data_IF_071336184188
#
_entry.id   IF_071336184188
#
_cell.length_a   1.000
_cell.length_b   1.000
_cell.length_c   1.000
_cell.angle_alpha   90.00
_cell.angle_beta   90.00
_cell.angle_gamma   90.00
#
_symmetry.space_group_name_H-M   'P 1'
#
loop_
_entity.id
_entity.type
_entity.pdbx_description
1 polymer ?
#
# COMPACT_ATOMS: atom_id res chain seq x y z
N UNK A 1 -7.54 -19.06 -14.16
CA UNK A 1 -8.22 -17.96 -13.03
C UNK A 1 -9.40 -18.35 -12.75
N UNK A 2 -9.88 -19.07 -11.46
CA UNK A 2 -10.90 -19.15 -10.79
C UNK A 2 -12.13 -18.54 -10.75
N UNK A 3 -13.57 -19.20 -11.20
CA UNK A 3 -14.66 -18.60 -11.21
C UNK A 3 -15.01 -17.64 -10.32
N UNK A 4 -15.27 -16.31 -10.10
CA UNK A 4 -15.83 -15.25 -9.41
C UNK A 4 -14.44 -14.73 -9.00
N UNK A 5 -13.44 -14.68 -9.32
CA UNK A 5 -12.19 -14.67 -8.92
C UNK A 5 -11.98 -13.34 -9.55
N UNK A 6 -11.59 -11.78 -9.07
CA UNK A 6 -11.61 -10.39 -10.08
C UNK A 6 -9.83 -11.09 -10.73
N UNK A 7 -10.24 -10.69 -11.73
CA UNK A 7 -8.56 -10.61 -12.36
C UNK A 7 -7.50 -9.52 -12.11
N UNK A 8 -5.90 -10.30 -11.85
CA UNK A 8 -5.13 -8.81 -11.26
C UNK A 8 -4.49 -8.34 -12.30
N UNK A 9 -4.09 -6.96 -11.93
CA UNK A 9 -4.09 -5.90 -12.88
C UNK A 9 -2.64 -5.18 -12.62
N UNK A 10 -1.84 -5.90 -13.69
CA UNK A 10 -0.70 -5.78 -13.90
C UNK A 10 -0.07 -3.79 -14.11
N UNK A 11 -1.02 -3.57 -14.66
CA UNK A 11 -0.92 -1.94 -14.81
C UNK A 11 -1.02 -1.13 -14.10
N UNK A 12 -1.90 -1.09 -12.67
CA UNK A 12 -2.01 -0.51 -11.38
C UNK A 12 -0.57 -1.12 -10.39
N UNK A 13 -0.74 -2.47 -10.73
CA UNK A 13 0.82 -2.68 -9.95
C UNK A 13 1.94 -1.96 -10.32
N UNK A 14 2.21 -1.89 -11.58
CA UNK A 14 3.48 -0.90 -12.01
C UNK A 14 2.94 0.85 -12.01
N UNK A 15 1.87 0.99 -11.66
CA UNK A 15 1.87 2.51 -11.23
C UNK A 15 2.41 2.26 -10.21
N UNK A 16 1.95 1.87 -9.26
CA UNK A 16 2.09 1.64 -7.61
C UNK A 16 3.10 1.83 -7.71
N UNK A 17 4.34 0.95 -8.26
CA UNK A 17 5.68 0.92 -8.18
C UNK A 17 6.86 2.14 -8.72
N UNK A 18 5.97 2.67 -9.75
CA UNK A 18 6.83 3.75 -10.23
C UNK A 18 6.18 5.13 -9.14
N UNK A 19 5.26 4.57 -8.00
CA UNK A 19 5.62 6.10 -7.00
C UNK A 19 5.84 5.70 -6.22
N UNK A 20 6.02 4.22 -5.49
CA UNK A 20 7.22 3.86 -4.42
C UNK A 20 8.59 4.12 -4.58
N UNK A 21 9.16 3.76 -6.01
CA UNK A 21 10.43 3.78 -6.36
C UNK A 21 10.86 5.28 -7.09
N UNK A 22 10.01 6.26 -7.04
CA UNK A 22 10.39 7.47 -7.63
C UNK A 22 10.67 8.47 -6.14
N UNK A 23 10.52 8.21 -4.50
CA UNK A 23 11.31 8.33 -3.05
C UNK A 23 12.08 8.07 -3.12
N UNK A 24 13.12 8.88 -2.33
CA UNK A 24 14.54 8.62 -2.36
C UNK A 24 14.91 7.63 -1.60
N UNK A 25 15.92 6.60 -2.16
CA UNK A 25 16.13 5.29 -1.35
C UNK A 25 15.37 4.24 -0.99
N UNK A 26 14.05 4.23 -2.17
CA UNK A 26 13.37 3.01 -2.04
C UNK A 26 14.05 1.78 -2.89
N UNK A 27 13.86 0.83 -2.61
CA UNK A 27 14.17 -0.36 -2.77
C UNK A 27 12.92 -1.67 -2.80
N UNK A 28 12.90 -2.45 -4.21
CA UNK A 28 11.90 -3.47 -4.13
C UNK A 28 12.26 -4.75 -4.09
N UNK A 29 11.68 -5.40 -3.20
CA UNK A 29 11.79 -7.02 -2.73
C UNK A 29 10.43 -7.52 -2.81
N UNK A 30 10.01 -8.86 -3.40
CA UNK A 30 9.53 -9.93 -2.84
C UNK A 30 9.37 -10.08 -1.74
N UNK A 31 8.13 -9.87 -0.73
CA UNK A 31 7.88 -10.42 0.80
C UNK A 31 6.44 -10.92 0.41
N UNK A 32 6.70 -12.22 1.00
CA UNK A 32 5.64 -13.13 0.93
C UNK A 32 4.33 -13.23 -0.36
N UNK A 33 5.37 -13.21 -1.35
CA UNK A 33 5.02 -13.58 -3.06
C UNK A 33 4.60 -12.82 -3.33
N UNK A 34 4.51 -11.72 -2.48
CA UNK A 34 4.20 -9.99 -3.18
C UNK A 34 5.14 -8.87 -3.85
N UNK A 35 5.45 -7.96 -4.34
CA UNK A 35 6.14 -7.11 -4.57
C UNK A 35 5.64 -6.17 -3.09
N UNK A 36 6.82 -5.89 -2.51
CA UNK A 36 6.55 -4.73 -1.79
C UNK A 36 7.88 -3.74 -1.60
N UNK A 37 7.92 -2.65 -0.92
CA UNK A 37 8.89 -1.41 -0.95
C UNK A 37 9.53 -1.33 0.55
N UNK A 38 10.72 -0.95 0.48
CA UNK A 38 11.47 -0.83 1.29
C UNK A 38 12.41 0.59 1.67
N UNK A 39 12.29 1.36 2.53
CA UNK A 39 13.80 2.33 2.80
C UNK A 39 14.39 1.97 3.75
N UNK A 40 15.69 1.97 4.04
CA UNK A 40 16.53 1.74 5.26
C UNK A 40 16.06 0.36 5.88
N UNK A 41 15.84 -0.43 5.01
CA UNK A 41 15.47 -1.68 5.06
C UNK A 41 14.15 -2.40 6.12
N UNK A 42 13.22 -1.11 5.97
CA UNK A 42 12.08 -1.15 6.56
C UNK A 42 10.79 -1.04 5.82
N UNK A 43 9.90 -1.94 5.18
CA UNK A 43 8.85 -2.05 4.98
C UNK A 43 7.86 -0.78 4.87
N UNK A 44 7.71 -0.56 3.99
CA UNK A 44 6.45 0.90 4.07
C UNK A 44 4.90 0.36 3.09
N UNK A 45 5.43 -0.03 2.40
CA UNK A 45 4.33 -0.72 1.12
C UNK A 45 4.28 -1.93 0.72
N UNK A 46 2.99 -3.05 0.69
CA UNK A 46 2.99 -4.27 -0.16
C UNK A 46 2.07 -4.08 -0.50
N UNK A 47 2.02 -4.84 -2.27
CA UNK A 47 0.58 -5.06 -2.67
C UNK A 47 0.10 -6.33 -1.74
N UNK A 48 -0.75 -6.97 -2.54
CA UNK A 48 -1.60 -7.62 -1.69
C UNK A 48 -2.64 -8.15 -2.86
N UNK A 49 -2.53 -9.50 -3.22
CA UNK A 49 -3.00 -9.56 -4.81
C UNK A 49 -3.88 -10.61 -4.84
N UNK A 50 -5.58 -11.03 -4.60
CA UNK A 50 -5.82 -12.28 -4.07
C UNK A 50 -5.43 -12.99 -3.02
N UNK A 51 -4.66 -11.87 -2.08
CA UNK A 51 -3.88 -12.85 -1.26
C UNK A 51 -4.90 -13.11 0.60
N UNK A 52 -5.73 -12.04 0.67
CA UNK A 52 -6.35 -12.18 1.71
C UNK A 52 -7.78 -12.51 1.20
N UNK A 53 -8.05 -11.96 0.73
CA UNK A 53 -9.73 -11.36 0.12
C UNK A 53 -9.40 -11.62 -1.57
N UNK A 54 -10.51 -11.69 -2.40
CA UNK A 54 -10.48 -11.90 -4.04
C UNK A 54 -10.26 -10.62 -4.48
N UNK A 55 -9.39 -9.89 -3.76
CA UNK A 55 -9.10 -8.51 -4.45
C UNK A 55 -7.58 -8.08 -4.39
N UNK A 56 -7.30 -6.62 -4.97
CA UNK A 56 -6.08 -6.23 -5.80
C UNK A 56 -5.90 -4.99 -4.32
N UNK A 57 -5.31 -5.02 -3.74
CA UNK A 57 -5.16 -3.90 -2.60
C UNK A 57 -3.30 -3.69 -2.33
N UNK A 58 -3.35 -2.88 -2.13
CA UNK A 58 -1.64 -2.01 -1.46
C UNK A 58 -2.15 -1.36 -0.05
N UNK A 59 -1.29 -2.46 0.67
CA UNK A 59 -1.33 -2.03 2.38
C UNK A 59 0.09 -1.16 2.48
N UNK A 60 -0.42 -0.16 3.01
CA UNK A 60 0.89 0.91 3.61
C UNK A 60 0.67 1.14 5.26
N UNK A 61 2.25 1.87 5.36
CA UNK A 61 2.05 2.11 6.47
C UNK A 61 1.30 4.07 6.99
N UNK A 62 0.75 4.23 7.94
CA UNK A 62 0.41 5.21 7.77
C UNK A 62 0.59 5.63 9.15
N UNK A 63 0.45 7.15 9.24
CA UNK A 63 0.74 8.37 10.85
C UNK A 63 -0.75 7.61 11.63
N UNK A 64 -0.25 7.50 12.51
CA UNK A 64 -1.28 7.37 14.02
C UNK A 64 -2.93 8.16 13.77
N UNK A 65 -3.96 7.02 13.97
CA UNK A 65 -5.18 7.53 13.40
C UNK A 65 -5.41 7.65 12.03
N UNK A 66 -4.55 7.48 11.31
CA UNK A 66 -4.90 7.67 9.64
C UNK A 66 -6.00 6.43 8.92
N UNK A 67 -5.52 5.36 9.58
CA UNK A 67 -6.53 3.96 9.56
C UNK A 67 -7.78 4.29 9.29
N UNK A 68 -7.74 4.43 10.49
CA UNK A 68 -9.32 5.03 11.24
C UNK A 68 -9.96 6.04 10.43
N UNK A 69 -9.72 7.02 10.41
CA UNK A 69 -10.02 7.81 9.56
C UNK A 69 -10.30 7.65 8.02
N UNK A 70 -9.44 6.74 7.31
CA UNK A 70 -10.03 6.62 6.11
C UNK A 70 -10.85 5.92 5.80
N UNK A 71 -10.94 4.45 6.53
CA UNK A 71 -11.68 3.72 6.59
C UNK A 71 -13.51 3.73 7.25
N UNK A 72 -13.59 4.92 8.28
CA UNK A 72 -14.47 5.56 7.96
C UNK A 72 -15.43 6.37 7.86
N UNK A 73 -14.41 6.99 6.97
CA UNK A 73 -14.73 8.15 5.73
C UNK A 73 -15.31 7.73 4.14
N UNK A 74 -14.11 6.11 3.84
CA UNK A 74 -14.73 5.56 2.87
C UNK A 74 -14.16 4.06 2.88
N UNK A 75 -15.38 3.31 3.86
CA UNK A 75 -15.25 1.97 3.24
C UNK A 75 -14.94 1.13 2.07
N UNK A 76 -15.39 1.84 1.19
CA UNK A 76 -15.31 0.64 -0.28
C UNK A 76 -14.21 1.37 -0.77
N UNK A 77 -13.25 2.09 -0.06
CA UNK A 77 -11.48 2.36 -0.76
C UNK A 77 -10.65 1.56 0.34
N UNK A 78 -11.05 1.82 1.23
CA UNK A 78 -9.66 1.74 2.33
C UNK A 78 -10.64 0.24 3.46
N UNK A 79 -8.95 -0.22 3.88
CA UNK A 79 -9.92 -1.37 4.84
C UNK A 79 -8.73 -1.07 5.85
N UNK A 80 -8.91 -2.24 6.97
CA UNK A 80 -7.93 -2.24 8.29
C UNK A 80 -7.19 -3.76 7.70
N UNK A 81 -5.88 -3.96 6.89
CA UNK A 81 -5.22 -5.30 6.67
C UNK A 81 -5.05 -6.15 7.59
N UNK A 82 -5.17 -7.31 7.92
CA UNK A 82 -4.72 -8.66 8.47
C UNK A 82 -3.41 -8.18 8.55
N UNK A 83 -3.06 -9.02 9.57
CA UNK A 83 -1.38 -8.74 10.25
C UNK A 83 -0.81 -7.43 10.36
N UNK A 84 -0.85 -6.27 9.77
CA UNK A 84 -0.35 -5.09 10.04
C UNK A 84 -1.67 -4.15 10.17
N UNK A 85 -2.14 -4.48 10.33
CA UNK A 85 -3.35 -3.23 10.78
C UNK A 85 -3.49 -2.45 12.40
N UNK A 86 -3.03 -3.77 13.45
CA UNK A 86 -2.50 -3.24 14.47
C UNK A 86 -1.72 -2.53 14.42
N UNK A 87 -0.97 -2.12 13.66
CA UNK A 87 0.08 -1.04 13.84
C UNK A 87 0.02 0.21 12.89
N UNK A 88 -1.75 0.54 12.96
CA UNK A 88 -2.12 0.90 11.87
C UNK A 88 -1.96 1.90 10.60
N UNK A 89 -1.90 0.33 10.39
CA UNK A 89 -2.08 0.77 8.33
C UNK A 89 -2.76 0.35 7.63
N UNK A 90 -2.97 0.85 6.79
CA UNK A 90 -4.11 0.90 5.88
C UNK A 90 -4.43 0.56 4.80
N UNK A 91 -5.31 -0.37 4.13
CA UNK A 91 -5.38 -1.04 2.92
C UNK A 91 -5.97 -0.35 2.34
N UNK A 92 -5.54 -0.11 0.84
CA UNK A 92 -5.95 0.56 -0.03
C UNK A 92 -6.33 -0.47 -1.26
N UNK A 93 -7.72 -0.67 -1.69
CA UNK A 93 -8.37 -1.44 -2.81
C UNK A 93 -7.81 -0.44 -4.21
N UNK A 94 -7.26 -1.31 -4.79
CA UNK A 94 -6.85 -0.91 -6.26
C UNK A 94 -7.60 -1.44 -7.09
N UNK A 95 -8.44 -2.21 -7.39
CA UNK A 95 -9.08 -3.29 -8.74
C UNK A 95 -10.50 -2.21 -8.49
N UNK A 96 -10.41 -0.73 -7.85
CA UNK A 96 -11.83 0.20 -8.37
C UNK A 96 -10.96 1.11 -9.03
N UNK A 97 -11.83 2.55 -9.61
CA UNK A 97 -11.41 3.59 -9.90
C UNK A 97 -10.57 4.39 -8.92
N UNK A 98 -8.67 4.29 -9.57
CA UNK A 98 -8.04 4.68 -8.53
C UNK A 98 -7.79 6.28 -8.36
N UNK A 99 -7.81 6.98 -7.35
CA UNK A 99 -7.63 8.47 -7.43
C UNK A 99 -5.83 8.41 -6.73
N UNK A 100 -5.15 8.54 -8.06
CA UNK A 100 -3.20 8.08 -8.07
C UNK A 100 -3.13 9.19 -7.82
N UNK A 101 -3.37 10.53 -7.46
CA UNK A 101 -2.84 11.99 -6.64
C UNK A 101 -3.20 11.48 -4.76
N UNK A 102 -4.26 10.95 -4.59
CA UNK A 102 -4.60 10.42 -3.50
C UNK A 102 -3.71 9.61 -2.98
N UNK A 103 -3.55 8.03 -3.76
CA UNK A 103 -2.22 7.09 -3.48
C UNK A 103 -1.01 7.77 -3.20
N UNK A 104 -0.80 8.68 -4.18
CA UNK A 104 0.80 9.04 -3.66
C UNK A 104 0.86 9.93 -2.52
N UNK A 105 0.13 10.53 -1.83
CA UNK A 105 -0.27 10.94 -1.44
C UNK A 105 -0.08 9.91 0.43
N UNK A 106 -0.66 8.86 0.24
CA UNK A 106 -0.65 7.80 1.37
C UNK A 106 0.90 7.10 1.28
N UNK A 107 1.01 7.00 -0.21
CA UNK A 107 2.42 6.18 0.10
C UNK A 107 3.38 7.60 0.91
N UNK A 108 3.42 8.59 0.31
CA UNK A 108 4.56 9.31 0.73
C UNK A 108 4.68 9.33 1.99
N UNK A 109 3.33 9.73 2.73
CA UNK A 109 3.34 9.44 4.07
C UNK A 109 3.49 8.48 4.93
N UNK A 110 3.59 6.75 4.17
CA UNK A 110 3.91 5.36 4.34
C UNK A 110 5.51 5.80 4.73
N UNK A 111 5.85 6.56 3.66
CA UNK A 111 7.56 6.61 3.50
C UNK A 111 7.90 7.54 4.92
N UNK A 112 7.09 8.58 4.62
CA UNK A 112 7.89 9.18 6.51
C UNK A 112 7.71 8.62 7.50
N UNK A 113 6.69 7.68 7.90
CA UNK A 113 6.23 7.36 8.75
C UNK A 113 7.37 5.81 9.69
N UNK A 114 8.35 6.05 7.85
CA UNK A 114 9.36 4.16 8.50
C UNK A 114 10.71 4.83 8.23
N UNK A 115 10.44 5.93 6.75
CA UNK A 115 12.12 6.50 6.75
C UNK A 115 13.05 7.25 7.90
N UNK A 116 14.63 7.08 8.00
CA UNK A 116 14.88 8.04 8.79
C UNK A 116 15.10 9.49 8.49
N UNK A 117 15.62 10.01 9.69
CA UNK A 117 15.41 11.42 9.73
C UNK A 117 16.01 11.87 8.75
N UNK A 118 17.58 11.56 8.37
CA UNK A 118 18.29 12.14 7.35
C UNK A 118 17.74 12.01 6.00
N UNK A 119 16.70 11.51 5.73
CA UNK A 119 15.99 11.40 4.09
C UNK A 119 14.52 12.51 4.27
N UNK A 120 14.28 12.79 5.25
CA UNK A 120 12.80 13.99 5.82
C UNK A 120 13.50 15.15 5.90
N UNK A 121 14.58 15.57 5.49
CA UNK A 121 14.56 16.70 5.33
C UNK A 121 14.77 17.78 4.24
#
# INVERSE_FOLDING_TARGET
MNPGQRPSDPVKVERLRQICLALPEVTEKMSHGEPSWFVAGRQFVTTADHHHDDRLSAWCAAPEGAQELLVKAEPERFFRPPYVGHRGWVGVYLDVEVDWEEVGIIVERAYRRVAPNRLLE
#
